data_IF_235621543390
#
_entry.id   IF_235621543390
#
_cell.length_a   1.000
_cell.length_b   1.000
_cell.length_c   1.000
_cell.angle_alpha   90.00
_cell.angle_beta   90.00
_cell.angle_gamma   90.00
#
_symmetry.space_group_name_H-M   'P 1'
#
loop_
_entity.id
_entity.type
_entity.pdbx_description
1 polymer ?
#
# COMPACT_ATOMS: atom_id res chain seq x y z
N UNK A 1 -64.56 18.01 4.59
CA UNK A 1 -63.14 16.72 4.23
C UNK A 1 -62.09 17.36 3.35
N UNK A 2 -61.12 17.14 3.78
CA UNK A 2 -60.23 17.25 2.71
C UNK A 2 -59.12 18.42 2.33
N UNK A 3 -58.44 18.37 2.30
CA UNK A 3 -57.16 17.55 2.59
C UNK A 3 -55.88 18.35 2.97
N UNK A 4 -55.43 18.56 4.21
CA UNK A 4 -53.92 19.63 4.81
C UNK A 4 -53.01 19.05 4.04
N UNK A 5 -52.32 19.68 2.93
CA UNK A 5 -51.17 20.00 2.60
C UNK A 5 -50.16 20.24 4.29
N UNK A 6 -49.54 18.63 4.22
CA UNK A 6 -48.43 18.87 5.02
C UNK A 6 -47.51 18.93 3.83
N UNK A 7 -46.55 19.84 3.52
CA UNK A 7 -45.49 19.51 2.86
C UNK A 7 -44.52 18.81 3.47
N UNK A 8 -44.72 17.66 3.08
CA UNK A 8 -43.72 16.27 3.56
C UNK A 8 -42.96 16.81 2.19
N UNK A 9 -41.59 17.53 2.84
CA UNK A 9 -40.52 17.27 2.15
C UNK A 9 -40.17 15.88 2.61
N UNK A 10 -40.31 15.63 0.81
CA UNK A 10 -39.92 14.72 0.40
C UNK A 10 -38.32 14.01 0.82
N UNK A 11 -37.84 13.85 1.84
CA UNK A 11 -37.19 13.48 2.45
C UNK A 11 -37.12 12.12 1.40
N UNK A 12 -36.15 12.34 0.77
CA UNK A 12 -35.44 11.25 0.06
C UNK A 12 -34.72 10.49 0.77
N UNK A 13 -35.35 9.39 1.66
CA UNK A 13 -34.43 8.83 1.95
C UNK A 13 -32.91 8.39 1.58
N UNK A 14 -32.08 9.00 1.99
CA UNK A 14 -30.68 8.81 1.73
C UNK A 14 -29.63 7.65 2.53
N UNK A 15 -31.03 7.08 3.61
CA UNK A 15 -30.18 5.89 4.43
C UNK A 15 -30.14 4.70 3.51
N UNK A 16 -28.70 4.31 2.68
CA UNK A 16 -28.65 3.55 2.41
C UNK A 16 -28.36 2.31 3.68
N UNK A 17 -29.21 1.83 4.08
CA UNK A 17 -28.63 0.63 5.08
C UNK A 17 -29.24 0.88 6.35
N UNK A 18 -29.89 1.76 6.39
CA UNK A 18 -30.68 1.84 7.93
C UNK A 18 -30.35 0.37 8.54
N UNK A 19 -32.01 -0.30 8.06
CA UNK A 19 -32.43 -1.49 8.70
C UNK A 19 -31.24 -2.84 8.61
N UNK A 20 -30.67 -2.62 7.81
CA UNK A 20 -29.54 -3.61 7.33
C UNK A 20 -28.40 -3.71 8.08
N UNK A 21 -27.91 -2.66 8.36
CA UNK A 21 -27.14 -2.51 9.61
C UNK A 21 -27.27 -2.67 10.97
N UNK A 22 -28.48 -3.27 11.50
CA UNK A 22 -28.87 -3.59 12.72
C UNK A 22 -28.73 -5.35 12.53
N UNK A 23 -28.66 -5.58 11.82
CA UNK A 23 -29.16 -7.30 11.32
C UNK A 23 -27.56 -7.86 11.58
N UNK A 24 -27.97 -9.27 11.76
CA UNK A 24 -26.28 -10.25 11.65
C UNK A 24 -25.94 -9.65 10.36
N UNK A 25 -24.71 -10.18 11.17
CA UNK A 25 -23.22 -9.63 10.27
C UNK A 25 -23.06 -10.75 9.02
N UNK A 26 -24.29 -11.97 9.03
CA UNK A 26 -24.16 -13.53 7.63
C UNK A 26 -25.16 -12.22 7.23
N UNK A 27 -26.56 -11.68 7.58
CA UNK A 27 -27.26 -11.07 6.24
C UNK A 27 -27.29 -10.39 5.87
N UNK A 28 -26.39 -9.52 6.54
CA UNK A 28 -25.45 -7.95 6.03
C UNK A 28 -24.71 -8.26 4.82
N UNK A 29 -23.95 -9.20 4.69
CA UNK A 29 -23.06 -9.73 3.49
C UNK A 29 -24.06 -10.04 2.47
N UNK A 30 -25.39 -10.55 2.57
CA UNK A 30 -25.81 -11.23 1.29
C UNK A 30 -26.88 -9.94 0.53
N UNK A 31 -26.51 -8.73 0.96
CA UNK A 31 -27.76 -7.14 0.88
C UNK A 31 -26.52 -6.41 0.73
N UNK A 32 -25.40 -6.20 1.18
CA UNK A 32 -24.60 -4.83 0.72
C UNK A 32 -23.19 -5.65 1.32
N UNK A 33 -22.06 -5.34 0.26
CA UNK A 33 -20.57 -5.40 0.69
C UNK A 33 -20.43 -4.21 1.75
N UNK A 34 -20.42 -4.81 2.98
CA UNK A 34 -20.10 -4.21 4.48
C UNK A 34 -18.03 -4.37 3.93
N UNK A 35 -17.47 -5.14 3.44
CA UNK A 35 -16.12 -4.89 3.41
C UNK A 35 -15.27 -3.57 2.59
N UNK A 36 -15.43 -2.92 2.88
CA UNK A 36 -14.42 -1.69 1.96
C UNK A 36 -13.09 -2.43 1.57
N UNK A 37 -12.64 -1.48 0.76
CA UNK A 37 -11.12 -2.12 0.11
C UNK A 37 -9.93 -2.06 1.44
N UNK A 38 -9.84 -1.12 2.26
CA UNK A 38 -8.98 -1.19 3.11
C UNK A 38 -8.95 -2.40 4.43
N UNK A 39 -9.98 -2.80 4.78
CA UNK A 39 -10.18 -3.83 5.86
C UNK A 39 -10.14 -5.04 4.76
N UNK A 40 -10.20 -5.12 3.35
CA UNK A 40 -9.67 -6.42 3.15
C UNK A 40 -8.55 -6.69 2.73
N UNK A 41 -7.77 -5.40 2.26
CA UNK A 41 -6.51 -5.14 2.31
C UNK A 41 -5.13 -5.29 3.43
N UNK A 42 -6.53 -5.01 4.62
CA UNK A 42 -5.23 -5.19 6.34
C UNK A 42 -5.59 -6.69 6.38
N UNK A 43 -6.27 -7.50 6.08
CA UNK A 43 -6.43 -8.96 6.34
C UNK A 43 -5.37 -9.31 5.34
N UNK A 44 -5.33 -9.31 4.77
CA UNK A 44 -4.34 -9.94 3.17
C UNK A 44 -2.64 -9.03 3.64
N UNK A 45 -2.86 -8.14 3.99
CA UNK A 45 -1.42 -7.75 4.43
C UNK A 45 -0.99 -8.59 6.04
N UNK A 46 -1.97 -8.59 6.82
CA UNK A 46 -1.54 -9.35 8.43
C UNK A 46 -1.27 -10.86 7.89
N UNK A 47 -2.19 -11.17 6.94
CA UNK A 47 -1.74 -13.20 6.39
C UNK A 47 -0.39 -13.10 5.84
N UNK A 48 0.10 -11.72 5.04
CA UNK A 48 1.16 -12.44 4.10
C UNK A 48 2.16 -11.02 4.86
N UNK A 49 2.22 -10.54 5.78
CA UNK A 49 3.53 -9.35 6.22
C UNK A 49 4.74 -10.06 6.42
N UNK A 50 4.96 -11.45 6.45
CA UNK A 50 6.55 -11.82 6.55
C UNK A 50 6.88 -11.78 5.03
N UNK A 51 5.77 -12.69 3.93
CA UNK A 51 6.21 -11.95 2.51
C UNK A 51 6.27 -10.79 1.76
N UNK A 52 5.52 -10.07 2.55
CA UNK A 52 6.14 -8.25 2.06
C UNK A 52 7.17 -8.00 3.07
N UNK A 53 7.71 -8.14 3.93
CA UNK A 53 8.50 -7.76 4.91
C UNK A 53 9.93 -8.88 3.98
N UNK A 54 9.93 -9.91 3.75
CA UNK A 54 10.93 -10.72 3.31
C UNK A 54 11.41 -9.44 1.71
N UNK A 55 10.22 -9.40 1.10
CA UNK A 55 10.09 -8.34 -0.18
C UNK A 55 11.08 -7.24 -0.04
N UNK A 56 10.74 -6.53 0.88
CA UNK A 56 11.61 -5.08 1.48
C UNK A 56 12.50 -5.33 1.63
N UNK A 57 13.67 -6.64 2.61
CA UNK A 57 14.69 -7.04 2.98
C UNK A 57 15.31 -6.69 2.02
N UNK A 58 14.54 -8.06 1.04
CA UNK A 58 15.20 -8.51 -0.68
C UNK A 58 15.57 -7.69 -1.42
N UNK A 59 14.82 -6.12 -1.53
CA UNK A 59 14.82 -5.41 -2.06
C UNK A 59 16.08 -4.09 -1.65
N UNK A 60 16.14 -4.02 -0.22
CA UNK A 60 17.08 -3.47 0.45
C UNK A 60 18.54 -3.82 0.04
N UNK A 61 18.63 -5.41 0.46
CA UNK A 61 19.83 -6.00 0.33
C UNK A 61 20.46 -5.50 -1.28
N UNK A 62 19.58 -6.14 -1.65
CA UNK A 62 19.92 -6.07 -3.56
C UNK A 62 20.17 -4.33 -3.88
N UNK A 63 19.75 -3.47 -3.01
CA UNK A 63 20.25 -2.42 -3.79
C UNK A 63 21.64 -1.88 -3.07
N UNK A 64 21.89 -2.30 -1.54
CA UNK A 64 22.91 -2.39 -1.04
C UNK A 64 23.93 -2.80 -1.36
N UNK A 65 24.01 -4.11 -1.67
CA UNK A 65 25.03 -4.56 -2.77
C UNK A 65 25.32 -3.97 -4.06
N UNK A 66 24.58 -4.13 -4.93
CA UNK A 66 24.67 -2.98 -6.10
C UNK A 66 24.91 -1.77 -6.06
N UNK A 67 25.40 -0.80 -4.59
CA UNK A 67 25.89 0.11 -4.82
C UNK A 67 26.97 0.14 -4.11
N UNK A 68 27.26 -0.82 -3.22
CA UNK A 68 28.67 -1.33 -2.89
C UNK A 68 29.35 -1.48 -4.04
N UNK A 69 29.22 -2.39 -5.02
CA UNK A 69 29.56 -3.22 -5.80
C UNK A 69 30.23 -1.96 -6.58
N UNK A 70 29.81 -1.09 -7.25
CA UNK A 70 29.52 0.20 -8.35
C UNK A 70 30.52 1.12 -6.95
N UNK A 71 30.46 1.44 -6.44
CA UNK A 71 31.64 1.95 -5.38
C UNK A 71 33.17 1.89 -5.28
N UNK A 72 32.59 0.38 -4.81
CA UNK A 72 34.44 -0.30 -4.99
C UNK A 72 34.88 -0.21 -6.50
N UNK A 73 34.01 -0.60 -7.29
CA UNK A 73 34.72 -1.05 -8.40
C UNK A 73 35.25 0.93 -9.16
N UNK A 74 34.87 2.06 -9.00
CA UNK A 74 34.89 3.00 -9.16
C UNK A 74 36.55 3.43 -8.30
N UNK A 75 36.45 2.92 -7.13
CA UNK A 75 38.16 3.16 -6.04
C UNK A 75 39.04 2.65 -7.23
N UNK A 76 38.37 1.22 -7.06
CA UNK A 76 39.66 0.58 -7.70
C UNK A 76 40.31 1.45 -9.04
N UNK A 77 39.25 1.43 -10.19
CA UNK A 77 39.93 2.39 -11.14
C UNK A 77 40.75 3.67 -10.88
N UNK A 78 39.81 4.79 -9.83
CA UNK A 78 40.58 5.74 -9.46
C UNK A 78 41.83 5.36 -8.99
N UNK A 79 42.35 3.99 -8.22
CA UNK A 79 43.65 3.92 -7.74
C UNK A 79 44.33 3.62 -8.73
N UNK A 80 43.82 2.92 -9.61
CA UNK A 80 45.00 2.01 -11.05
C UNK A 80 45.53 3.37 -11.64
N UNK A 81 44.32 4.67 -11.93
CA UNK A 81 44.60 5.65 -12.53
C UNK A 81 45.64 6.67 -11.72
N UNK A 82 45.76 6.45 -10.80
CA UNK A 82 46.84 7.52 -9.53
C UNK A 82 48.33 7.21 -9.85
N UNK A 83 48.03 5.55 -9.78
CA UNK A 83 49.71 5.09 -10.33
C UNK A 83 50.30 4.96 -11.64
N UNK A 84 49.64 4.79 -12.50
CA UNK A 84 50.15 4.97 -13.83
C UNK A 84 50.05 6.96 -14.31
N UNK A 85 49.12 7.88 -13.51
CA UNK A 85 49.96 9.12 -13.65
C UNK A 85 51.07 9.08 -12.97
N UNK A 86 51.70 8.48 -11.62
CA UNK A 86 52.86 8.68 -10.76
C UNK A 86 54.35 7.89 -11.45
N UNK A 87 53.27 6.90 -12.62
CA UNK A 87 55.14 6.43 -13.41
C UNK A 87 54.90 7.36 -15.05
N UNK A 88 54.28 7.78 -14.86
CA UNK A 88 54.08 8.89 -15.99
C UNK A 88 55.10 10.45 -15.85
N UNK A 89 55.36 10.43 -14.67
CA UNK A 89 55.71 11.39 -14.06
C UNK A 89 57.41 11.33 -13.80
N UNK A 90 57.77 9.51 -13.55
CA UNK A 90 59.18 9.41 -13.37
C UNK A 90 60.02 9.05 -14.84
#
# INVERSE_FOLDING_TARGET
MGNRRKQEEDVINTQCGYDIRDKAESEQKTFIYTKGCVPQFEKWLQENLTVVAGIFIGIALLQCVYIFGICLAQNLLSDIEAVRESCLFT
#
